data_IF_711939889744
#
_entry.id   IF_711939889744
#
_cell.length_a   1.000
_cell.length_b   1.000
_cell.length_c   1.000
_cell.angle_alpha   90.00
_cell.angle_beta   90.00
_cell.angle_gamma   90.00
#
_symmetry.space_group_name_H-M   'P 1'
#
loop_
_entity.id
_entity.type
_entity.pdbx_description
1 polymer ?
#
# COMPACT_ATOMS: atom_id res chain seq x y z
N UNK A 1 -8.37 -14.83 -13.64
CA UNK A 1 -6.84 -14.88 -14.55
C UNK A 1 -6.32 -15.04 -13.31
N UNK A 2 -5.43 -16.16 -12.78
CA UNK A 2 -4.08 -15.88 -11.81
C UNK A 2 -3.24 -14.77 -12.40
N UNK A 3 -2.97 -13.62 -11.76
CA UNK A 3 -1.64 -12.84 -12.36
C UNK A 3 -0.20 -13.76 -12.41
N UNK A 4 0.37 -13.89 -12.85
CA UNK A 4 2.00 -14.50 -12.62
C UNK A 4 2.40 -13.78 -12.17
N UNK A 5 2.73 -12.62 -12.01
CA UNK A 5 2.99 -11.76 -10.95
C UNK A 5 2.63 -11.88 -10.05
N UNK A 6 3.60 -11.58 -8.63
CA UNK A 6 3.40 -11.08 -6.91
C UNK A 6 2.07 -10.32 -7.04
N UNK A 7 1.36 -10.35 -6.19
CA UNK A 7 0.29 -9.73 -5.95
C UNK A 7 0.60 -7.86 -5.21
N UNK A 8 0.95 -6.77 -5.78
CA UNK A 8 0.99 -5.55 -5.25
C UNK A 8 0.14 -4.90 -4.28
N UNK A 9 0.45 -4.38 -3.47
CA UNK A 9 -0.27 -3.92 -2.48
C UNK A 9 -0.13 -3.03 -1.82
N UNK A 10 -0.83 -1.43 -1.79
CA UNK A 10 -0.35 -0.38 -1.83
C UNK A 10 -1.09 -0.55 -0.31
N UNK A 11 -0.24 0.50 0.62
CA UNK A 11 -0.60 0.80 2.02
C UNK A 11 -0.12 2.29 2.44
N UNK A 12 -1.35 2.64 2.69
CA UNK A 12 -1.56 4.44 2.93
C UNK A 12 -1.71 4.77 4.01
N UNK A 13 -1.47 6.06 5.00
CA UNK A 13 -2.67 6.94 5.74
C UNK A 13 -2.73 8.06 4.94
N UNK A 14 -3.97 8.02 5.00
CA UNK A 14 -4.56 9.58 4.95
C UNK A 14 -5.24 10.43 5.59
N UNK A 15 -4.68 12.16 4.76
CA UNK A 15 -5.24 13.15 6.04
C UNK A 15 -4.34 13.48 6.87
N UNK A 16 -4.72 13.56 8.13
CA UNK A 16 -4.11 13.91 9.35
C UNK A 16 -3.36 12.61 10.13
N UNK A 17 -3.71 11.80 9.79
CA UNK A 17 -3.60 10.33 10.26
C UNK A 17 -1.85 10.32 10.58
N UNK A 18 -1.64 9.80 11.64
CA UNK A 18 0.12 9.87 12.23
C UNK A 18 0.46 8.60 12.55
N UNK A 19 -0.62 7.78 12.70
CA UNK A 19 -0.42 6.44 13.14
C UNK A 19 0.14 5.70 12.46
N UNK A 20 1.35 5.32 12.28
CA UNK A 20 2.41 4.16 11.42
C UNK A 20 2.74 2.91 11.52
N UNK A 21 2.95 2.70 13.29
CA UNK A 21 3.37 1.64 13.29
C UNK A 21 3.09 0.34 13.20
N UNK A 22 1.25 0.66 12.76
CA UNK A 22 0.10 -0.64 12.79
C UNK A 22 0.64 -0.94 10.70
N UNK A 23 1.01 -0.07 10.41
CA UNK A 23 0.93 0.16 8.95
C UNK A 23 2.33 -0.34 8.51
N UNK A 24 3.27 -0.13 9.09
CA UNK A 24 4.44 -0.59 9.18
C UNK A 24 4.69 -2.49 9.21
N UNK A 25 4.38 -2.24 10.24
CA UNK A 25 4.10 -4.21 10.51
C UNK A 25 3.44 -4.72 9.45
N UNK A 26 2.40 -4.14 9.16
CA UNK A 26 1.63 -5.12 7.98
C UNK A 26 2.52 -4.89 6.78
N UNK A 27 2.89 -3.75 6.64
CA UNK A 27 3.70 -3.65 5.04
C UNK A 27 4.90 -4.47 4.89
N UNK A 28 5.53 -5.04 6.35
CA UNK A 28 6.94 -5.42 6.61
C UNK A 28 6.25 -6.97 6.60
N UNK A 29 5.24 -7.37 7.15
CA UNK A 29 4.64 -8.68 7.18
C UNK A 29 4.10 -9.84 5.56
N UNK A 30 3.10 -8.11 4.66
CA UNK A 30 2.95 -8.59 3.48
C UNK A 30 4.33 -8.68 2.69
N UNK A 31 5.64 -8.79 2.51
CA UNK A 31 6.71 -8.74 1.88
C UNK A 31 7.33 -9.80 2.19
N UNK A 32 7.31 -10.15 3.90
CA UNK A 32 7.67 -11.36 3.98
C UNK A 32 7.01 -12.34 3.27
N UNK A 33 5.47 -12.45 3.61
CA UNK A 33 4.88 -13.29 2.17
C UNK A 33 4.96 -13.32 1.25
N UNK A 34 6.12 -12.29 0.43
CA UNK A 34 6.38 -12.39 -1.20
C UNK A 34 5.58 -11.98 -2.15
N UNK A 35 4.72 -10.59 -1.20
CA UNK A 35 3.64 -9.54 -1.70
C UNK A 35 5.07 -8.13 -2.13
N UNK A 36 4.42 -7.77 -3.54
CA UNK A 36 5.33 -6.03 -3.94
C UNK A 36 4.65 -5.21 -2.90
N UNK A 37 5.31 -4.39 -1.55
CA UNK A 37 4.28 -3.28 -1.16
C UNK A 37 4.84 -2.13 -1.59
N UNK A 38 3.87 -1.16 -1.37
CA UNK A 38 3.88 0.27 -1.76
C UNK A 38 3.34 0.74 -0.68
N UNK A 39 4.64 1.43 0.36
CA UNK A 39 4.27 2.26 1.44
C UNK A 39 4.13 3.50 1.15
N UNK A 40 3.31 4.88 0.90
CA UNK A 40 2.83 6.12 0.77
C UNK A 40 3.61 6.82 1.46
N UNK A 41 4.07 6.67 2.58
CA UNK A 41 4.16 7.33 4.10
C UNK A 41 2.85 8.09 4.62
N UNK A 42 3.31 8.84 5.41
CA UNK A 42 2.07 9.99 5.98
C UNK A 42 1.36 10.63 5.37
N UNK A 43 0.25 11.51 5.76
CA UNK A 43 -0.23 12.38 5.24
C UNK A 43 -1.19 12.35 3.60
N UNK A 44 -1.02 11.19 3.10
CA UNK A 44 -1.57 11.19 1.89
C UNK A 44 -2.84 11.62 1.69
N UNK A 45 -3.20 12.54 0.54
CA UNK A 45 -4.72 12.67 0.34
C UNK A 45 -5.21 11.62 -0.84
N UNK A 46 -6.75 11.38 -0.42
CA UNK A 46 -7.15 10.11 -1.57
C UNK A 46 -6.64 10.43 -2.85
N UNK A 47 -6.16 11.45 -3.27
CA UNK A 47 -5.95 11.77 -5.03
C UNK A 47 -4.61 11.10 -5.13
N UNK A 48 -3.92 11.17 -3.88
CA UNK A 48 -2.58 11.12 -4.16
C UNK A 48 -2.67 9.71 -4.21
N UNK A 49 -2.76 8.89 -3.26
CA UNK A 49 -2.68 7.15 -2.94
C UNK A 49 -3.62 6.78 -4.44
N UNK A 50 -5.01 7.13 -5.31
CA UNK A 50 -5.73 6.53 -5.90
C UNK A 50 -4.48 6.58 -6.93
N UNK A 51 -3.78 7.84 -7.40
CA UNK A 51 -2.75 8.07 -8.40
C UNK A 51 -2.04 7.05 -8.38
N UNK A 52 -0.69 6.64 -7.38
CA UNK A 52 0.18 6.19 -6.70
C UNK A 52 -0.61 4.53 -7.35
N UNK A 53 -2.11 4.04 -6.75
CA UNK A 53 -2.62 2.58 -6.79
C UNK A 53 -2.45 2.27 -8.58
N UNK A 54 -2.75 3.47 -8.99
CA UNK A 54 -3.37 3.53 -10.73
C UNK A 54 -1.87 3.20 -11.31
N UNK A 55 -0.52 4.06 -11.13
CA UNK A 55 0.54 3.99 -11.54
C UNK A 55 1.32 2.59 -11.28
N UNK A 56 0.84 2.29 -9.95
CA UNK A 56 1.71 1.02 -9.62
C UNK A 56 1.45 -0.61 -10.09
N UNK A 57 -0.46 0.02 -10.53
CA UNK A 57 -1.28 -0.83 -10.99
C UNK A 57 -1.58 -1.83 -9.56
N UNK A 58 -1.82 -1.58 -8.81
CA UNK A 58 -1.85 -2.46 -7.40
C UNK A 58 -2.96 -3.49 -7.33
N UNK A 59 -3.05 -4.59 -6.64
CA UNK A 59 -4.20 -5.52 -6.46
C UNK A 59 -5.24 -5.14 -5.64
N UNK A 60 -4.53 -4.50 -4.63
CA UNK A 60 -5.51 -3.87 -3.41
C UNK A 60 -4.85 -2.34 -2.85
N UNK A 61 -5.71 -1.69 -1.84
CA UNK A 61 -5.31 -0.79 -1.23
C UNK A 61 -5.44 -1.09 0.06
N UNK A 62 -4.56 -0.65 1.11
CA UNK A 62 -4.69 -0.52 2.92
C UNK A 62 -4.59 0.72 3.46
N UNK A 63 -5.48 0.87 4.03
CA UNK A 63 -5.48 2.51 4.52
C UNK A 63 -5.21 2.61 6.06
#
# INVERSE_FOLDING_TARGET
MKKERPLRILVAKIGLDGHDRGAKVIATSLRDAGMEVIYTGLRQTPEMVVNAALQEDVDAIGV
#
